data_IF_371111822580
#
_entry.id   IF_371111822580
#
_cell.length_a   1.000
_cell.length_b   1.000
_cell.length_c   1.000
_cell.angle_alpha   90.00
_cell.angle_beta   90.00
_cell.angle_gamma   90.00
#
_symmetry.space_group_name_H-M   'P 1'
#
loop_
_entity.id
_entity.type
_entity.pdbx_description
1 polymer ?
#
# COMPACT_ATOMS: atom_id res chain seq x y z
N UNK A 1 8.28 -10.81 0.99
CA UNK A 1 7.49 -9.46 1.64
C UNK A 1 8.50 -8.73 2.85
N UNK A 2 8.91 -7.71 2.83
CA UNK A 2 9.20 -7.07 3.40
C UNK A 2 9.24 -6.85 5.04
N UNK A 3 10.38 -6.60 5.63
CA UNK A 3 9.99 -6.63 7.55
C UNK A 3 9.01 -5.10 7.87
N UNK A 4 8.14 -5.62 8.91
CA UNK A 4 7.27 -4.26 9.36
C UNK A 4 8.09 -4.03 10.68
N UNK A 5 8.52 -2.51 10.39
CA UNK A 5 9.53 -1.64 10.48
C UNK A 5 8.61 -0.54 11.64
N UNK A 6 9.13 -0.06 12.47
CA UNK A 6 8.80 1.53 12.83
C UNK A 6 9.17 2.25 12.38
N UNK A 7 8.57 3.25 11.81
CA UNK A 7 9.10 4.33 10.91
C UNK A 7 8.20 5.78 11.74
N UNK A 8 8.90 6.99 11.55
CA UNK A 8 8.43 7.92 11.88
C UNK A 8 7.64 8.58 10.19
N UNK A 9 6.51 8.92 10.24
CA UNK A 9 5.31 8.89 9.21
C UNK A 9 4.82 10.41 9.92
N UNK A 10 4.41 11.41 8.74
CA UNK A 10 3.02 12.57 8.60
C UNK A 10 2.00 12.22 8.76
N UNK A 11 1.31 12.30 9.66
CA UNK A 11 -0.06 12.09 9.84
C UNK A 11 -0.61 13.19 10.30
N UNK A 12 -1.67 13.99 9.68
CA UNK A 12 -2.50 14.97 10.44
C UNK A 12 -1.38 16.43 10.83
N UNK A 13 -0.25 16.63 9.90
CA UNK A 13 0.43 17.72 10.21
C UNK A 13 1.38 17.26 11.11
N UNK A 14 1.31 16.54 11.99
CA UNK A 14 2.47 15.76 12.86
C UNK A 14 3.41 14.30 12.75
N UNK A 15 4.69 13.99 13.23
CA UNK A 15 5.05 13.30 12.85
C UNK A 15 5.05 12.19 14.13
N UNK A 16 4.49 10.70 13.55
CA UNK A 16 4.13 9.86 14.57
C UNK A 16 4.87 8.56 14.20
N UNK A 17 5.60 7.67 15.22
CA UNK A 17 5.75 6.38 14.67
C UNK A 17 4.54 5.55 14.45
N UNK A 18 4.65 4.48 13.07
CA UNK A 18 4.29 3.57 13.07
C UNK A 18 4.86 2.04 12.45
N UNK A 19 4.43 0.95 12.55
CA UNK A 19 4.43 0.06 12.10
C UNK A 19 4.20 0.03 10.48
N UNK A 20 5.51 0.24 9.71
CA UNK A 20 5.36 0.47 8.07
C UNK A 20 5.99 -0.83 7.54
N UNK A 21 5.64 -1.39 6.37
CA UNK A 21 6.29 -2.16 4.87
C UNK A 21 6.16 -1.59 4.10
N UNK A 22 7.27 -2.20 3.35
CA UNK A 22 7.07 -1.97 1.66
C UNK A 22 6.51 -2.94 1.32
N UNK A 23 5.84 -2.73 0.41
CA UNK A 23 4.78 -3.24 -1.06
C UNK A 23 5.90 -3.47 -2.17
N UNK A 24 6.55 -4.14 -2.60
CA UNK A 24 7.26 -4.20 -4.25
C UNK A 24 6.37 -5.07 -5.25
N UNK A 25 5.86 -4.66 -6.22
CA UNK A 25 5.59 -5.80 -7.54
C UNK A 25 6.00 -6.30 -8.89
N UNK A 26 6.64 -6.85 -9.29
CA UNK A 26 7.53 -6.73 -10.68
C UNK A 26 6.41 -7.25 -11.24
N UNK A 27 5.81 -6.70 -12.87
CA UNK A 27 4.64 -6.99 -13.44
C UNK A 27 5.83 -6.81 -14.75
N UNK A 28 4.63 -7.50 -15.58
CA UNK A 28 5.39 -7.53 -17.31
C UNK A 28 4.70 -6.36 -18.36
N UNK A 29 5.57 -5.70 -18.33
CA UNK A 29 5.23 -3.77 -18.60
C UNK A 29 4.44 -4.56 -20.33
N UNK A 30 4.98 -5.84 -21.17
CA UNK A 30 4.08 -6.28 -22.04
C UNK A 30 2.86 -6.41 -22.47
N UNK A 31 2.67 -6.44 -20.71
CA UNK A 31 0.36 -6.75 -20.62
C UNK A 31 0.20 -5.89 -20.20
N UNK A 32 0.86 -5.35 -19.27
CA UNK A 32 0.46 -4.21 -17.98
C UNK A 32 1.12 -3.10 -18.38
N UNK A 33 -0.14 -1.93 -18.28
CA UNK A 33 0.70 -0.46 -18.33
C UNK A 33 0.90 -0.23 -16.54
N UNK A 34 1.73 0.85 -16.54
CA UNK A 34 2.22 0.81 -15.07
C UNK A 34 1.45 1.64 -14.60
N UNK A 35 0.45 2.70 -15.58
CA UNK A 35 -0.98 2.97 -14.44
C UNK A 35 -1.59 1.90 -13.88
N UNK A 36 -1.83 0.95 -14.64
CA UNK A 36 -2.80 0.23 -14.21
C UNK A 36 -1.84 -0.83 -12.93
N UNK A 37 -0.67 -1.10 -13.06
CA UNK A 37 -0.22 -1.97 -12.05
C UNK A 37 0.19 -0.91 -10.45
N UNK A 38 0.45 0.33 -10.63
CA UNK A 38 -0.06 1.46 -9.64
C UNK A 38 -0.84 1.32 -9.27
N UNK A 39 -2.12 1.37 -9.69
CA UNK A 39 -3.49 1.47 -9.31
C UNK A 39 -4.01 0.01 -8.32
N UNK A 40 -3.28 -1.06 -9.09
CA UNK A 40 -3.64 -2.56 -8.36
C UNK A 40 -2.88 -2.80 -6.91
N UNK A 41 -1.50 -1.92 -6.95
CA UNK A 41 -0.91 -1.47 -5.41
C UNK A 41 -1.10 -0.52 -4.91
N UNK A 42 -1.56 0.12 -5.20
CA UNK A 42 -2.59 1.29 -3.97
C UNK A 42 -3.72 0.49 -3.41
N UNK A 43 -4.67 0.05 -4.57
CA UNK A 43 -5.86 -0.98 -3.79
C UNK A 43 -5.56 -1.67 -3.07
N UNK A 44 -4.09 -2.61 -3.19
CA UNK A 44 -4.14 -3.45 -1.89
C UNK A 44 -3.13 -3.10 -0.56
N UNK A 45 -2.52 -1.93 -0.80
CA UNK A 45 -2.09 -0.59 -0.16
C UNK A 45 -3.69 -0.29 1.04
N UNK A 46 -4.25 -0.07 0.31
CA UNK A 46 -5.55 0.66 0.84
C UNK A 46 -6.31 -0.20 1.70
N UNK A 47 -6.39 -1.40 1.08
CA UNK A 47 -7.61 -2.81 1.58
C UNK A 47 -6.54 -3.14 3.00
N UNK A 48 -4.85 -3.14 2.88
CA UNK A 48 -4.41 -3.55 4.14
C UNK A 48 -5.21 -2.51 5.83
N UNK A 49 -4.18 -1.46 4.94
CA UNK A 49 -4.58 0.03 5.79
C UNK A 49 -5.84 -0.10 6.56
N UNK A 50 -7.22 -0.66 5.71
CA UNK A 50 -8.37 -0.58 6.14
C UNK A 50 -9.21 -1.46 5.69
N UNK A 51 -8.90 -2.69 6.31
CA UNK A 51 -9.72 -4.34 6.01
C UNK A 51 -11.27 -3.97 5.89
N UNK A 52 -12.25 -3.20 6.77
CA UNK A 52 -13.58 -2.85 6.24
C UNK A 52 -13.44 -2.98 4.91
N UNK A 53 -13.05 -2.23 4.59
CA UNK A 53 -12.89 -1.96 2.47
C UNK A 53 -12.86 -3.17 2.02
N UNK A 54 -12.55 -4.68 2.02
CA UNK A 54 -12.18 -5.89 1.36
C UNK A 54 -13.88 -6.73 2.00
N UNK A 55 -14.51 -6.03 3.14
CA UNK A 55 -15.89 -6.70 3.61
C UNK A 55 -17.25 -5.88 2.65
N UNK A 56 -16.71 -4.36 2.62
CA UNK A 56 -17.66 -3.67 2.08
C UNK A 56 -17.91 -3.34 0.28
N UNK A 57 -16.15 -4.22 -0.47
CA UNK A 57 -16.84 -4.16 -1.79
C UNK A 57 -16.30 -2.72 -2.01
N UNK A 58 -15.72 -1.91 -1.16
CA UNK A 58 -15.40 -0.40 -1.39
C UNK A 58 -14.09 0.07 -1.98
#
# INVERSE_FOLDING_TARGET
>A
MHSIQDRPVARDGEVVIRPMMYLAMSYDHRLLDGREAVRFLVSIKEQLESPERLLLNL
#
